data_IF_649548763804
#
_entry.id   IF_649548763804
#
_cell.length_a   1.000
_cell.length_b   1.000
_cell.length_c   1.000
_cell.angle_alpha   90.00
_cell.angle_beta   90.00
_cell.angle_gamma   90.00
#
_symmetry.space_group_name_H-M   'P 1'
#
loop_
_entity.id
_entity.type
_entity.pdbx_description
1 polymer ?
#
# COMPACT_ATOMS: atom_id res chain seq x y z
N UNK A 1 -2.46 4.18 -30.79
CA UNK A 1 -2.42 3.12 -29.93
C UNK A 1 -2.08 3.05 -28.66
N UNK A 2 -2.82 3.17 -27.80
CA UNK A 2 -2.67 3.37 -26.35
C UNK A 2 -1.54 2.14 -25.72
N UNK A 3 0.59 2.61 -25.55
CA UNK A 3 0.75 1.94 -25.08
C UNK A 3 1.19 1.55 -23.49
N UNK A 4 0.14 1.08 -23.01
CA UNK A 4 -0.32 0.66 -21.41
C UNK A 4 0.94 -0.42 -21.14
N UNK A 5 1.84 -0.19 -19.93
CA UNK A 5 2.57 -1.34 -19.39
C UNK A 5 1.27 -2.44 -18.12
N UNK A 6 0.23 -1.81 -17.91
CA UNK A 6 -0.76 -2.85 -17.35
C UNK A 6 -2.56 -2.55 -17.47
N UNK A 7 -3.05 -2.99 -18.15
CA UNK A 7 -4.13 -2.79 -18.59
C UNK A 7 -5.23 -4.25 -17.75
N UNK A 8 -5.87 -3.84 -17.05
CA UNK A 8 -6.90 -4.54 -16.16
C UNK A 8 -8.34 -4.22 -17.03
N UNK A 9 -9.14 -5.36 -17.39
CA UNK A 9 -10.52 -5.25 -17.69
C UNK A 9 -11.30 -5.94 -16.57
N UNK A 10 -12.53 -5.68 -15.91
CA UNK A 10 -13.49 -6.25 -14.60
C UNK A 10 -12.58 -7.36 -14.26
N UNK A 11 -10.88 -7.53 -13.80
CA UNK A 11 -10.35 -8.59 -13.04
C UNK A 11 -11.03 -8.38 -11.19
N UNK A 12 -11.59 -9.59 -11.40
CA UNK A 12 -11.98 -9.69 -9.61
C UNK A 12 -11.19 -11.04 -9.16
N UNK A 13 -10.89 -10.98 -7.53
CA UNK A 13 -10.75 -12.35 -7.26
C UNK A 13 -11.52 -12.70 -6.06
N UNK A 14 -11.39 -13.79 -6.40
CA UNK A 14 -12.70 -14.17 -4.42
C UNK A 14 -11.89 -15.65 -3.90
N UNK A 15 -11.27 -15.43 -2.91
CA UNK A 15 -10.82 -16.94 -2.18
C UNK A 15 -11.93 -17.49 -1.74
N UNK A 16 -12.19 -18.84 -1.55
CA UNK A 16 -12.90 -19.62 -0.26
C UNK A 16 -12.26 -19.94 1.22
N UNK A 17 -12.99 -18.69 1.74
CA UNK A 17 -12.11 -19.05 3.02
C UNK A 17 -13.02 -19.79 4.01
N UNK A 18 -12.46 -20.54 4.66
CA UNK A 18 -13.11 -21.48 5.67
C UNK A 18 -12.77 -21.11 6.85
N UNK A 19 -13.98 -20.80 7.86
CA UNK A 19 -14.38 -19.82 9.18
C UNK A 19 -14.84 -21.26 9.52
N UNK A 20 -12.95 -21.58 10.61
CA UNK A 20 -13.12 -23.07 11.57
C UNK A 20 -14.02 -22.72 12.66
N UNK A 21 -14.45 -21.29 12.48
CA UNK A 21 -15.76 -21.04 14.15
C UNK A 21 -16.46 -20.17 13.64
N UNK A 22 -18.09 -20.34 13.12
CA UNK A 22 -19.00 -19.49 13.08
C UNK A 22 -19.62 -18.41 14.39
N UNK A 23 -19.27 -18.84 15.71
CA UNK A 23 -19.37 -18.77 16.46
C UNK A 23 -18.84 -19.07 18.23
N UNK A 24 -16.97 -18.34 18.00
CA UNK A 24 -16.19 -18.73 19.16
C UNK A 24 -16.41 -17.08 19.92
N UNK A 25 -17.12 -17.03 21.10
CA UNK A 25 -16.96 -16.46 21.99
C UNK A 25 -16.31 -16.69 23.24
N UNK A 26 -15.47 -17.73 22.92
CA UNK A 26 -14.40 -18.58 24.42
C UNK A 26 -13.30 -18.21 24.25
N UNK A 27 -12.80 -17.77 25.66
CA UNK A 27 -11.19 -17.36 25.36
C UNK A 27 -10.49 -18.63 25.32
N UNK A 28 -10.63 -19.82 25.21
CA UNK A 28 -9.90 -21.39 24.56
C UNK A 28 -9.79 -21.73 23.65
N UNK A 29 -9.13 -20.50 22.87
CA UNK A 29 -8.68 -20.74 20.96
C UNK A 29 -8.36 -22.63 20.98
N UNK A 30 -7.36 -23.18 21.58
CA UNK A 30 -6.66 -24.01 21.80
C UNK A 30 -7.30 -25.39 21.33
N UNK A 31 -8.09 -25.78 22.57
CA UNK A 31 -9.84 -26.30 22.62
C UNK A 31 -10.70 -26.78 21.88
N UNK A 32 -10.68 -25.87 21.07
CA UNK A 32 -11.97 -25.57 20.03
C UNK A 32 -10.75 -25.91 18.72
N UNK A 33 -9.71 -26.18 18.48
CA UNK A 33 -8.62 -26.41 17.27
C UNK A 33 -8.56 -28.05 17.75
N UNK A 34 -8.27 -28.40 18.55
CA UNK A 34 -7.85 -30.16 18.61
C UNK A 34 -9.21 -30.42 18.79
N UNK A 35 -10.53 -30.38 18.89
CA UNK A 35 -11.73 -30.69 19.17
C UNK A 35 -12.28 -30.93 17.73
N UNK A 36 -12.15 -29.73 16.87
CA UNK A 36 -12.78 -29.97 15.17
C UNK A 36 -11.69 -30.69 14.75
N UNK A 37 -10.25 -30.68 14.99
CA UNK A 37 -9.53 -31.83 14.15
C UNK A 37 -9.79 -33.20 14.87
N UNK A 38 -9.78 -33.34 15.84
CA UNK A 38 -10.41 -35.10 16.61
C UNK A 38 -11.60 -35.18 15.73
N UNK A 39 -12.88 -34.63 15.57
CA UNK A 39 -14.02 -34.55 14.84
C UNK A 39 -14.05 -34.71 13.42
N UNK A 40 -13.06 -34.11 12.86
CA UNK A 40 -13.01 -34.05 11.62
C UNK A 40 -12.91 -35.58 10.64
N UNK A 41 -12.02 -36.48 11.47
CA UNK A 41 -11.19 -37.49 11.15
C UNK A 41 -12.79 -38.52 10.95
N UNK A 42 -14.04 -38.19 11.72
CA UNK A 42 -15.46 -39.37 11.31
C UNK A 42 -16.30 -38.38 10.01
N UNK A 43 -15.79 -39.04 9.24
CA UNK A 43 -16.97 -39.07 7.68
C UNK A 43 -18.37 -38.08 7.56
N UNK A 44 -18.29 -36.84 6.50
CA UNK A 44 -19.50 -36.56 5.97
C UNK A 44 -20.16 -36.21 6.68
N UNK A 45 -20.36 -35.26 7.93
CA UNK A 45 -21.25 -34.66 8.70
C UNK A 45 -21.64 -33.01 8.79
N UNK A 46 -20.39 -32.59 7.85
CA UNK A 46 -20.76 -30.69 7.91
C UNK A 46 -20.69 -30.34 6.51
N UNK A 47 -21.77 -29.72 5.96
CA UNK A 47 -22.19 -29.02 4.94
C UNK A 47 -20.95 -27.37 5.55
N UNK A 48 -19.84 -27.46 4.82
CA UNK A 48 -18.63 -26.56 6.04
C UNK A 48 -19.41 -25.17 4.71
N UNK A 49 -19.93 -24.17 5.57
CA UNK A 49 -19.99 -23.08 5.09
C UNK A 49 -18.68 -22.01 4.25
N UNK A 50 -18.47 -22.56 3.49
CA UNK A 50 -17.74 -21.57 2.60
C UNK A 50 -17.88 -20.54 2.11
N UNK A 51 -17.01 -19.39 3.26
CA UNK A 51 -17.22 -17.79 2.79
C UNK A 51 -16.65 -17.29 1.82
N UNK A 52 -17.06 -16.73 0.44
CA UNK A 52 -16.44 -16.93 -0.83
C UNK A 52 -16.30 -15.50 -0.18
N UNK A 53 -14.84 -14.64 -0.12
CA UNK A 53 -14.50 -13.23 0.03
C UNK A 53 -14.09 -12.77 -1.38
N UNK A 54 -14.36 -11.33 -1.72
CA UNK A 54 -14.30 -11.02 -2.89
C UNK A 54 -12.98 -9.83 -2.61
N UNK A 55 -11.84 -10.40 -2.48
CA UNK A 55 -10.61 -9.14 -2.32
C UNK A 55 -10.88 -8.20 -3.27
N UNK A 56 -10.57 -8.46 -4.29
CA UNK A 56 -10.88 -7.63 -5.79
C UNK A 56 -11.93 -7.67 -6.48
N UNK A 57 -12.92 -6.48 -6.76
CA UNK A 57 -14.26 -6.78 -7.39
C UNK A 57 -14.18 -5.69 -8.64
N UNK A 58 -14.26 -6.43 -9.55
CA UNK A 58 -14.78 -5.71 -11.32
C UNK A 58 -13.36 -4.65 -11.35
N UNK A 59 -12.07 -4.96 -11.13
CA UNK A 59 -10.76 -3.39 -11.11
C UNK A 59 -10.72 -3.47 -12.58
N UNK A 60 -11.10 -2.00 -13.30
CA UNK A 60 -10.57 -1.45 -14.31
C UNK A 60 -9.03 -0.53 -13.92
N UNK A 61 -8.26 -0.99 -14.40
CA UNK A 61 -6.74 -0.15 -14.06
C UNK A 61 -5.95 -0.12 -15.89
N UNK A 62 -5.49 1.17 -15.43
CA UNK A 62 -4.46 1.30 -16.92
C UNK A 62 -3.19 2.12 -16.23
N UNK A 63 -2.54 1.84 -16.58
CA UNK A 63 -0.60 2.08 -15.83
C UNK A 63 -0.11 2.38 -17.46
N UNK A 64 0.44 3.37 -17.89
CA UNK A 64 1.23 4.05 -18.55
C UNK A 64 2.75 3.09 -18.40
N UNK A 65 3.24 3.18 -19.88
CA UNK A 65 4.59 3.00 -19.62
C UNK A 65 5.47 3.80 -19.19
N UNK A 66 6.66 3.65 -18.26
CA UNK A 66 6.90 4.71 -17.63
C UNK A 66 6.63 5.55 -16.78
N UNK A 67 5.23 4.77 -15.96
CA UNK A 67 4.84 5.57 -15.17
C UNK A 67 5.22 5.16 -13.85
N UNK A 68 5.17 6.23 -12.53
CA UNK A 68 5.06 6.15 -11.04
C UNK A 68 3.74 5.91 -10.46
N UNK A 69 3.06 4.97 -10.42
CA UNK A 69 1.74 4.54 -10.21
C UNK A 69 1.56 3.95 -8.49
N UNK A 70 0.61 4.81 -7.81
CA UNK A 70 0.20 4.64 -6.92
C UNK A 70 -0.95 3.98 -6.60
N UNK A 71 -1.28 2.81 -6.14
CA UNK A 71 -2.50 2.14 -5.42
C UNK A 71 -2.60 1.85 -4.12
N UNK A 72 -3.53 2.77 -3.76
CA UNK A 72 -3.83 3.70 -2.71
C UNK A 72 -5.05 3.12 -2.00
N UNK A 73 -5.06 2.61 -0.51
CA UNK A 73 -6.21 2.14 0.21
C UNK A 73 -5.92 1.45 1.26
N UNK A 74 -7.03 1.74 2.42
CA UNK A 74 -6.82 0.83 4.18
C UNK A 74 -6.30 -0.45 3.71
N UNK A 75 -5.64 -0.89 4.66
CA UNK A 75 -5.08 -2.58 4.87
C UNK A 75 -7.05 -3.12 4.73
N UNK A 76 -6.67 -4.06 4.14
CA UNK A 76 -7.59 -5.20 3.57
C UNK A 76 -8.74 -4.13 2.22
N UNK A 77 -8.21 -3.66 1.56
CA UNK A 77 -8.42 -2.66 0.35
C UNK A 77 -8.39 -3.84 -0.78
N UNK A 78 -7.43 -4.59 -0.85
CA UNK A 78 -7.36 -5.65 -1.91
C UNK A 78 -6.05 -5.55 -2.67
N UNK A 79 -5.43 -4.14 -2.23
CA UNK A 79 -3.90 -3.76 -2.66
C UNK A 79 -3.08 -4.54 -3.38
N UNK A 80 -2.52 -5.87 -2.04
CA UNK A 80 -1.58 -6.55 -2.22
C UNK A 80 -2.34 -8.06 -2.66
N UNK A 81 -3.45 -8.45 -2.98
CA UNK A 81 -3.97 -9.42 -3.96
C UNK A 81 -4.20 -8.90 -5.46
N UNK A 82 -4.38 -7.46 -5.80
CA UNK A 82 -4.28 -7.02 -7.02
C UNK A 82 -2.79 -6.82 -7.86
N UNK A 83 -1.74 -7.02 -6.77
CA UNK A 83 -0.31 -6.97 -6.84
C UNK A 83 0.16 -8.20 -7.18
N UNK A 84 -0.24 -8.88 -6.94
CA UNK A 84 -0.11 -10.55 -6.72
C UNK A 84 -0.76 -11.42 -7.90
N UNK A 85 -1.96 -10.57 -8.50
CA UNK A 85 -2.69 -10.96 -9.58
C UNK A 85 -1.71 -10.46 -10.72
N UNK A 86 -1.17 -9.60 -10.79
CA UNK A 86 -0.57 -8.95 -11.80
C UNK A 86 0.94 -9.27 -12.26
N UNK A 87 1.07 -9.98 -11.10
CA UNK A 87 2.38 -11.14 -11.20
C UNK A 87 2.64 -12.21 -11.28
N UNK A 88 1.13 -13.37 -11.61
CA UNK A 88 0.58 -13.75 -11.97
C UNK A 88 1.03 -15.20 -10.54
N UNK A 89 0.93 -14.37 -9.40
CA UNK A 89 1.36 -15.51 -8.28
C UNK A 89 0.07 -15.92 -7.88
N UNK A 90 -1.32 -15.09 -8.14
CA UNK A 90 -2.30 -15.83 -8.42
C UNK A 90 -3.14 -15.40 -9.48
N UNK A 91 -3.94 -16.57 -10.06
CA UNK A 91 -4.87 -15.86 -11.17
C UNK A 91 -5.92 -15.03 -10.30
N UNK A 92 -6.83 -14.42 -11.40
CA UNK A 92 -8.32 -13.89 -11.59
C UNK A 92 -8.97 -15.07 -11.51
N UNK A 93 -10.04 -14.87 -10.18
CA UNK A 93 -11.36 -15.25 -10.66
C UNK A 93 -12.10 -15.28 -12.02
N UNK A 94 -11.85 -14.10 -12.19
CA UNK A 94 -12.80 -13.71 -13.58
C UNK A 94 -12.70 -12.11 -13.91
N UNK A 95 -12.64 -11.86 -15.19
CA UNK A 95 -12.08 -10.67 -15.81
C UNK A 95 -11.17 -11.38 -16.92
N UNK A 96 -10.17 -10.18 -17.18
CA UNK A 96 -8.63 -10.40 -17.76
C UNK A 96 -7.97 -9.19 -17.37
N UNK A 97 -6.41 -9.39 -18.09
CA UNK A 97 -5.62 -8.45 -17.85
C UNK A 97 -4.61 -8.61 -18.83
N UNK A 98 -3.80 -7.66 -19.42
CA UNK A 98 -2.89 -7.64 -20.36
C UNK A 98 -1.82 -6.93 -19.35
N UNK A 99 -0.66 -7.60 -19.47
CA UNK A 99 1.14 -7.13 -18.27
C UNK A 99 2.06 -7.07 -19.08
N UNK A 100 2.30 -5.77 -19.71
CA UNK A 100 3.11 -5.57 -21.03
C UNK A 100 3.59 -6.00 -22.52
N UNK A 101 2.02 -5.97 -22.56
CA UNK A 101 1.51 -6.47 -23.83
C UNK A 101 0.92 -7.79 -23.85
N UNK A 102 1.39 -8.96 -22.94
CA UNK A 102 1.15 -10.65 -22.72
C UNK A 102 -0.02 -10.52 -22.13
N UNK A 103 -0.99 -11.60 -22.68
CA UNK A 103 -1.97 -11.77 -21.61
C UNK A 103 -1.88 -12.55 -20.74
N UNK A 104 -2.69 -12.22 -19.01
CA UNK A 104 -2.32 -12.50 -18.45
C UNK A 104 -2.68 -14.11 -17.44
N UNK A 105 -3.70 -14.87 -18.11
CA UNK A 105 -4.25 -15.95 -18.50
C UNK A 105 -3.55 -17.06 -19.80
N UNK A 106 -3.14 -16.72 -20.89
CA UNK A 106 -2.53 -17.87 -21.77
C UNK A 106 -1.01 -16.95 -21.30
N UNK A 107 -0.61 -16.25 -21.10
CA UNK A 107 0.78 -15.78 -21.25
C UNK A 107 1.49 -15.69 -19.88
N UNK A 108 1.43 -16.10 -19.30
CA UNK A 108 1.63 -16.13 -18.33
C UNK A 108 3.47 -16.02 -17.66
N UNK A 109 3.83 -17.14 -18.54
CA UNK A 109 5.26 -16.78 -18.48
C UNK A 109 6.25 -16.24 -18.94
N UNK A 110 5.49 -15.18 -20.04
CA UNK A 110 5.98 -14.04 -20.37
C UNK A 110 5.85 -12.69 -19.70
N UNK A 111 4.86 -12.59 -19.21
CA UNK A 111 3.69 -11.97 -18.00
C UNK A 111 5.12 -12.17 -16.85
N UNK A 112 5.67 -13.16 -16.19
CA UNK A 112 6.44 -13.58 -15.10
C UNK A 112 7.97 -13.05 -15.27
N UNK A 113 8.58 -13.21 -16.72
CA UNK A 113 9.79 -12.46 -17.41
C UNK A 113 9.57 -10.52 -17.48
N UNK A 114 8.53 -10.57 -17.46
CA UNK A 114 8.51 -8.88 -17.49
C UNK A 114 8.03 -7.89 -15.94
N UNK A 115 7.85 -8.34 -15.40
CA UNK A 115 7.29 -8.04 -14.23
C UNK A 115 8.79 -8.61 -13.14
N UNK A 116 9.09 -7.71 -11.92
CA UNK A 116 9.58 -8.35 -10.60
C UNK A 116 8.40 -7.36 -9.70
N UNK A 117 8.79 -8.51 -8.38
CA UNK A 117 7.50 -8.12 -7.19
C UNK A 117 8.54 -8.30 -5.91
N UNK A 118 8.51 -6.86 -5.61
CA UNK A 118 9.15 -6.76 -3.98
C UNK A 118 8.44 -6.82 -3.15
N UNK A 119 7.53 -7.69 -1.91
CA UNK A 119 6.42 -7.91 -1.26
C UNK A 119 7.32 -7.30 0.21
N UNK A 120 7.07 -6.75 0.62
CA UNK A 120 6.66 -6.70 2.72
C UNK A 120 7.35 -7.86 3.06
N UNK A 121 8.71 -7.79 3.65
CA UNK A 121 8.71 -8.53 4.61
C UNK A 121 9.36 -9.70 3.24
N UNK A 122 9.65 -9.28 2.31
CA UNK A 122 10.48 -9.57 0.77
C UNK A 122 12.09 -10.16 1.51
N UNK A 123 12.63 -10.01 2.30
CA UNK A 123 14.02 -10.49 2.90
C UNK A 123 13.84 -11.78 3.68
N UNK A 124 12.72 -12.25 4.34
CA UNK A 124 12.47 -13.52 4.42
C UNK A 124 13.14 -14.35 3.59
N UNK A 125 13.05 -14.37 2.17
CA UNK A 125 13.67 -15.09 1.22
C UNK A 125 15.66 -14.97 1.22
N UNK A 126 15.62 -14.52 2.27
CA UNK A 126 17.69 -14.57 2.03
C UNK A 126 17.91 -15.41 3.92
N UNK A 127 19.14 -16.15 3.54
CA UNK A 127 19.52 -16.57 4.63
C UNK A 127 20.31 -15.53 5.53
N UNK A 128 19.92 -15.24 7.02
CA UNK A 128 20.41 -14.74 7.87
C UNK A 128 21.97 -14.98 8.31
N UNK A 129 22.46 -16.03 8.29
CA UNK A 129 23.99 -16.61 8.41
C UNK A 129 24.55 -16.03 7.06
N UNK A 130 24.16 -15.80 5.81
CA UNK A 130 24.90 -16.29 4.58
C UNK A 130 25.31 -14.19 4.32
N UNK A 131 26.23 -13.68 3.90
CA UNK A 131 26.80 -12.54 3.36
C UNK A 131 25.78 -11.99 2.14
N UNK A 132 25.18 -10.82 2.41
CA UNK A 132 24.70 -10.19 1.42
C UNK A 132 25.17 -10.59 -0.15
N UNK A 133 26.24 -10.60 -0.33
CA UNK A 133 26.83 -11.04 -1.42
C UNK A 133 26.31 -12.13 -2.05
N UNK A 134 26.70 -13.27 -1.08
CA UNK A 134 26.08 -14.64 -1.44
C UNK A 134 24.76 -15.44 -1.75
N UNK A 135 24.28 -14.31 -0.57
CA UNK A 135 22.49 -14.13 -0.58
C UNK A 135 21.88 -13.56 -2.13
N UNK A 136 22.38 -12.98 -2.84
CA UNK A 136 22.24 -12.24 -3.84
C UNK A 136 22.76 -12.69 -5.54
N UNK A 137 24.06 -13.40 -4.94
CA UNK A 137 24.75 -14.38 -5.96
C UNK A 137 23.75 -15.50 -6.33
N UNK A 138 23.30 -16.10 -5.07
CA UNK A 138 22.33 -17.17 -4.85
C UNK A 138 21.14 -17.11 -5.85
N UNK A 139 20.35 -15.89 -5.51
CA UNK A 139 19.22 -15.06 -6.09
C UNK A 139 19.47 -15.28 -7.83
N UNK A 140 20.68 -14.49 -8.27
CA UNK A 140 21.12 -14.40 -9.63
C UNK A 140 21.10 -15.74 -10.59
N UNK A 141 21.72 -16.34 -9.40
CA UNK A 141 21.64 -17.78 -10.46
C UNK A 141 20.73 -18.72 -10.34
N UNK A 142 19.44 -18.47 -9.26
CA UNK A 142 17.85 -19.17 -9.08
C UNK A 142 17.40 -18.09 -10.51
N UNK A 143 17.91 -17.20 -11.11
CA UNK A 143 17.10 -16.71 -12.15
C UNK A 143 18.11 -16.64 -13.58
N UNK A 144 19.00 -17.79 -13.47
CA UNK A 144 19.90 -18.21 -14.59
C UNK A 144 20.72 -17.91 -15.18
N UNK A 145 21.39 -16.49 -14.17
CA UNK A 145 22.52 -15.74 -14.37
C UNK A 145 23.86 -17.05 -14.34
N UNK A 146 24.73 -16.81 -15.37
CA UNK A 146 25.84 -17.50 -15.48
C UNK A 146 27.06 -16.35 -14.38
N UNK A 147 27.89 -17.39 -13.62
CA UNK A 147 28.68 -17.15 -12.31
C UNK A 147 28.96 -15.50 -12.68
N UNK A 148 29.55 -15.75 -13.82
CA UNK A 148 30.35 -14.27 -13.74
C UNK A 148 29.36 -13.27 -13.92
N UNK A 149 28.64 -13.23 -14.67
CA UNK A 149 27.08 -12.38 -14.43
C UNK A 149 26.76 -12.02 -13.48
N UNK A 150 26.32 -13.15 -12.82
CA UNK A 150 26.03 -13.06 -11.39
C UNK A 150 26.62 -12.25 -10.58
N UNK A 151 27.95 -11.89 -10.69
CA UNK A 151 28.86 -11.51 -9.44
C UNK A 151 28.32 -10.23 -10.02
N UNK A 152 29.11 -9.43 -11.36
CA UNK A 152 28.93 -8.61 -11.73
C UNK A 152 27.44 -7.62 -11.52
N UNK A 153 26.25 -8.16 -11.50
CA UNK A 153 24.77 -7.83 -11.52
C UNK A 153 24.87 -7.78 -9.96
N UNK A 154 25.73 -8.24 -9.09
CA UNK A 154 25.17 -8.44 -7.47
C UNK A 154 26.06 -6.86 -7.46
N UNK A 155 27.45 -6.85 -7.70
CA UNK A 155 27.89 -5.12 -7.56
C UNK A 155 27.07 -4.08 -8.20
N UNK A 156 26.82 -4.47 -9.31
CA UNK A 156 25.96 -3.53 -9.95
C UNK A 156 24.54 -3.10 -8.67
N UNK A 157 23.98 -3.81 -8.49
CA UNK A 157 22.48 -3.70 -7.71
C UNK A 157 22.93 -3.62 -6.46
N UNK A 158 23.81 -3.87 -6.01
CA UNK A 158 24.60 -3.35 -4.02
C UNK A 158 24.83 -1.87 -4.09
N UNK A 159 25.73 -1.80 -5.63
CA UNK A 159 26.45 -0.23 -5.67
C UNK A 159 24.88 0.77 -6.20
N UNK A 160 23.57 -0.05 -6.31
CA UNK A 160 22.46 1.07 -6.92
C UNK A 160 22.07 0.95 -5.24
N UNK A 161 21.54 0.02 -4.69
CA UNK A 161 20.66 0.47 -3.47
C UNK A 161 21.81 0.89 -2.11
N UNK A 162 23.54 1.04 -2.52
CA UNK A 162 24.12 2.05 -1.14
C UNK A 162 24.49 0.70 -0.36
N UNK A 163 24.71 -0.42 -0.49
CA UNK A 163 25.05 -1.92 0.14
C UNK A 163 26.57 -2.42 0.35
N UNK A 164 26.99 -1.37 -1.16
CA UNK A 164 28.83 -2.31 -1.46
C UNK A 164 29.42 -2.42 0.15
N UNK A 165 29.62 -1.59 1.30
CA UNK A 165 30.27 -1.64 1.95
C UNK A 165 30.02 -2.79 3.41
N UNK A 166 28.97 -3.17 2.77
CA UNK A 166 28.07 -4.21 3.91
C UNK A 166 28.34 -5.74 2.63
N UNK A 167 28.76 -5.96 1.74
CA UNK A 167 28.55 -7.10 1.19
C UNK A 167 28.91 -8.74 1.61
N UNK A 168 30.15 -8.12 2.29
CA UNK A 168 30.13 -8.95 3.24
C UNK A 168 29.44 -9.68 4.20
N UNK A 169 29.51 -8.94 5.35
CA UNK A 169 28.60 -8.63 6.33
C UNK A 169 27.29 -10.01 6.33
N UNK A 170 27.15 -10.63 7.50
CA UNK A 170 25.95 -11.47 7.26
C UNK A 170 24.70 -10.76 7.26
N UNK A 171 23.47 -11.30 6.71
CA UNK A 171 22.59 -10.10 5.99
C UNK A 171 21.40 -10.33 7.61
N UNK A 172 22.01 -11.19 8.66
CA UNK A 172 20.81 -10.80 9.90
C UNK A 172 21.10 -9.47 10.23
N UNK A 173 22.30 -8.93 10.32
CA UNK A 173 22.55 -7.68 10.96
C UNK A 173 22.03 -6.32 10.21
N UNK A 174 21.88 -5.98 9.04
CA UNK A 174 20.97 -5.60 8.73
C UNK A 174 19.82 -4.64 8.83
N UNK A 175 19.50 -3.23 9.34
CA UNK A 175 18.20 -2.39 9.85
C UNK A 175 17.14 -3.03 8.92
N UNK A 176 15.84 -2.75 8.96
CA UNK A 176 14.67 -2.95 8.95
C UNK A 176 14.82 -2.31 7.39
N UNK A 177 15.31 -0.99 7.09
CA UNK A 177 15.60 -0.22 5.82
C UNK A 177 16.66 -0.78 5.11
N UNK A 178 17.51 -0.95 5.45
CA UNK A 178 19.00 -1.82 4.75
C UNK A 178 18.13 -3.22 4.15
N UNK A 179 17.53 -4.36 5.10
CA UNK A 179 16.72 -5.37 4.67
C UNK A 179 16.02 -4.95 3.25
N UNK A 180 15.56 -3.75 3.43
CA UNK A 180 14.02 -3.62 2.59
C UNK A 180 15.24 -3.40 0.91
N UNK A 181 16.17 -2.55 1.31
CA UNK A 181 16.88 -2.24 0.28
C UNK A 181 17.54 -3.46 0.00
N UNK A 182 17.97 -4.17 0.28
CA UNK A 182 18.38 -5.55 -0.02
C UNK A 182 17.23 -6.73 -1.08
N UNK A 183 15.89 -6.16 -0.28
CA UNK A 183 14.90 -7.05 -1.40
C UNK A 183 14.63 -6.18 -2.25
N UNK A 184 14.59 -4.86 -2.71
CA UNK A 184 15.29 -4.83 -4.18
C UNK A 184 16.32 -4.48 -4.97
N UNK A 185 17.27 -4.53 -4.06
CA UNK A 185 18.29 -5.33 -4.78
C UNK A 185 18.21 -6.94 -5.59
N UNK A 186 17.55 -7.46 -4.81
CA UNK A 186 17.52 -8.93 -5.43
C UNK A 186 16.46 -8.39 -6.72
N UNK A 187 15.75 -8.14 -7.13
CA UNK A 187 14.89 -7.49 -8.44
C UNK A 187 15.49 -6.63 -9.24
N UNK A 188 16.54 -6.60 -8.88
CA UNK A 188 17.69 -5.32 -9.87
C UNK A 188 18.78 -6.56 -10.22
N UNK A 189 18.60 -7.69 -10.24
CA UNK A 189 19.46 -8.64 -10.85
C UNK A 189 19.43 -9.08 -11.92
N UNK A 190 17.76 -9.15 -12.36
CA UNK A 190 17.96 -8.75 -13.88
C UNK A 190 16.84 -7.62 -13.80
N UNK A 191 16.84 -7.47 -15.29
CA UNK A 191 16.15 -6.05 -15.88
C UNK A 191 14.44 -6.40 -16.08
N UNK A 192 13.59 -5.96 -15.58
CA UNK A 192 12.07 -6.15 -16.09
C UNK A 192 12.02 -4.45 -16.49
N UNK A 193 10.90 -4.56 -17.36
CA UNK A 193 10.03 -2.80 -17.49
C UNK A 193 9.05 -2.97 -16.59
N UNK A 194 8.65 -3.87 -15.90
CA UNK A 194 7.46 -3.75 -14.58
C UNK A 194 7.97 -4.07 -13.26
N UNK A 195 7.79 -3.30 -12.32
CA UNK A 195 8.32 -3.36 -10.74
C UNK A 195 7.18 -2.98 -10.18
N UNK A 196 6.36 -3.71 -9.42
CA UNK A 196 5.34 -3.82 -8.69
C UNK A 196 5.97 -4.25 -7.01
N UNK A 197 5.77 -2.94 -6.51
CA UNK A 197 6.27 -3.23 -5.07
C UNK A 197 4.72 -2.76 -4.04
N UNK A 198 4.98 -3.97 -3.25
CA UNK A 198 3.79 -3.84 -2.23
C UNK A 198 4.10 -3.74 -0.66
N UNK A 199 3.91 -2.29 -0.18
CA UNK A 199 4.07 -1.39 0.98
C UNK A 199 5.67 -1.91 1.12
N UNK A 200 6.98 -1.36 0.10
CA UNK A 200 8.07 -1.58 0.41
C UNK A 200 8.39 -0.68 1.39
N UNK A 201 7.67 0.62 2.09
CA UNK A 201 8.43 1.70 3.09
C UNK A 201 7.27 1.24 4.41
N UNK A 202 7.03 -0.23 4.39
CA UNK A 202 6.33 -0.32 5.66
C UNK A 202 7.14 -0.79 6.82
N UNK A 203 7.37 -0.05 8.38
CA UNK A 203 7.83 -0.31 9.40
C UNK A 203 9.09 0.32 9.22
N UNK A 204 9.56 1.32 8.55
CA UNK A 204 10.76 2.09 8.13
C UNK A 204 10.51 3.44 9.13
N UNK A 205 11.03 4.22 9.66
CA UNK A 205 11.18 5.38 9.53
C UNK A 205 11.03 6.41 8.83
N UNK A 206 10.56 7.62 9.12
CA UNK A 206 9.93 8.52 7.92
C UNK A 206 11.69 8.66 7.06
N UNK A 207 12.91 8.55 7.79
CA UNK A 207 13.78 9.31 6.42
C UNK A 207 14.17 8.21 5.79
N UNK A 208 13.95 6.65 6.49
CA UNK A 208 14.31 5.48 5.28
C UNK A 208 13.55 5.28 4.49
N UNK A 209 12.06 5.33 4.76
CA UNK A 209 11.05 5.37 3.88
C UNK A 209 11.36 6.64 2.43
N UNK A 210 11.83 7.40 3.01
CA UNK A 210 12.22 8.99 2.16
C UNK A 210 13.07 8.39 1.12
N UNK A 211 13.94 7.66 2.16
CA UNK A 211 15.33 7.29 0.66
C UNK A 211 15.01 6.44 -0.24
N UNK A 212 14.06 5.61 0.38
CA UNK A 212 13.30 3.98 -0.41
C UNK A 212 12.90 4.91 -1.42
N UNK A 213 12.00 5.13 -1.48
CA UNK A 213 11.24 6.08 -2.45
C UNK A 213 12.05 7.00 -3.39
N UNK A 214 12.62 7.66 -2.72
CA UNK A 214 13.03 8.53 -4.13
C UNK A 214 14.40 7.69 -4.44
N UNK A 215 15.08 6.37 -4.07
CA UNK A 215 15.85 5.62 -5.26
C UNK A 215 15.19 5.12 -6.15
N UNK A 216 14.05 4.56 -5.74
CA UNK A 216 13.23 3.70 -6.34
C UNK A 216 12.62 4.68 -7.72
N UNK A 217 11.89 6.45 -7.34
CA UNK A 217 11.80 7.01 -8.17
C UNK A 217 13.16 7.97 -9.30
N UNK A 218 13.80 7.78 -8.55
CA UNK A 218 15.27 8.02 -9.42
C UNK A 218 15.69 7.33 -10.01
N UNK A 219 16.04 5.73 -9.07
CA UNK A 219 17.05 4.92 -10.23
C UNK A 219 15.89 4.23 -11.32
N UNK A 220 15.01 3.47 -10.36
CA UNK A 220 14.23 2.86 -11.43
C UNK A 220 13.40 3.24 -12.30
N UNK A 221 13.04 4.14 -11.87
CA UNK A 221 11.59 4.84 -12.89
C UNK A 221 12.07 5.67 -14.14
N UNK A 222 13.26 7.05 -13.57
CA UNK A 222 13.68 7.98 -14.54
C UNK A 222 14.65 7.85 -14.62
N UNK A 223 15.83 6.91 -14.33
CA UNK A 223 17.34 6.57 -15.18
C UNK A 223 16.74 5.25 -16.10
N UNK A 224 16.41 4.03 -15.52
CA UNK A 224 15.68 2.81 -16.48
C UNK A 224 14.70 2.91 -16.76
N UNK A 225 14.02 4.54 -17.25
CA UNK A 225 12.54 3.56 -17.66
C UNK A 225 11.52 3.31 -17.11
N UNK A 226 11.46 2.74 -16.08
CA UNK A 226 11.32 1.15 -15.82
C UNK A 226 9.36 2.12 -15.21
N UNK A 227 8.46 1.47 -15.60
CA UNK A 227 7.35 1.26 -14.55
C UNK A 227 7.06 0.49 -13.40
N UNK A 228 6.95 1.77 -12.83
CA UNK A 228 6.82 1.46 -11.09
C UNK A 228 5.13 1.45 -10.84
N UNK A 229 5.14 0.36 -10.10
CA UNK A 229 3.83 0.50 -9.40
C UNK A 229 3.85 0.16 -7.64
N UNK A 230 3.44 1.17 -6.93
CA UNK A 230 3.91 0.86 -5.15
C UNK A 230 2.53 0.89 -4.66
N UNK A 231 2.19 -0.03 -3.73
CA UNK A 231 1.31 -0.09 -2.67
C UNK A 231 1.39 0.58 -1.39
N UNK A 232 0.58 1.79 -1.72
CA UNK A 232 1.06 2.35 0.28
C UNK A 232 -0.73 2.11 0.91
N UNK A 233 -0.55 2.55 1.89
CA UNK A 233 -1.72 2.98 2.87
C UNK A 233 -0.97 4.52 2.99
N UNK A 234 -0.40 5.19 2.88
CA UNK A 234 0.55 6.20 3.41
C UNK A 234 0.20 7.44 2.31
N UNK A 235 -0.91 8.22 2.41
CA UNK A 235 -1.33 9.05 1.08
C UNK A 235 -0.27 9.84 1.10
N UNK A 236 0.32 10.67 2.11
CA UNK A 236 1.41 11.60 1.75
C UNK A 236 2.39 10.96 0.97
N UNK A 237 2.73 9.66 0.82
CA UNK A 237 3.52 9.05 0.46
C UNK A 237 3.68 8.80 -1.91
N UNK A 238 2.17 8.70 -1.72
CA UNK A 238 1.69 8.55 -3.54
C UNK A 238 1.63 10.01 -3.52
N UNK A 239 1.08 11.41 -3.22
CA UNK A 239 1.18 12.77 -3.30
C UNK A 239 2.88 12.95 -3.64
N UNK A 240 3.74 12.48 -3.13
CA UNK A 240 5.66 13.05 -3.18
C UNK A 240 6.13 12.86 -4.30
N UNK A 241 5.38 11.07 -4.40
CA UNK A 241 6.13 10.14 -5.62
C UNK A 241 5.51 9.58 -6.88
N UNK A 242 4.34 9.77 -7.01
CA UNK A 242 3.48 9.00 -7.92
C UNK A 242 2.67 10.06 -8.75
N UNK A 243 3.28 10.00 -10.07
CA UNK A 243 2.72 10.57 -11.19
C UNK A 243 0.84 10.17 -10.97
N UNK A 244 0.50 9.39 -11.20
CA UNK A 244 -1.01 8.91 -11.07
C UNK A 244 -1.37 7.94 -9.59
N UNK A 245 -2.59 7.89 -9.59
CA UNK A 245 -3.15 7.34 -7.93
C UNK A 245 -4.49 6.23 -8.27
N UNK A 246 -4.43 5.17 -7.86
CA UNK A 246 -5.74 5.07 -7.82
C UNK A 246 -5.94 4.74 -6.56
N UNK A 247 -7.50 4.98 -5.82
CA UNK A 247 -7.55 4.86 -4.58
C UNK A 247 -8.33 3.22 -4.25
N UNK A 248 -8.05 2.21 -4.24
CA UNK A 248 -9.28 1.21 -3.99
C UNK A 248 -9.40 1.30 -2.37
N UNK A 249 -10.55 0.98 -2.57
CA UNK A 249 -11.61 0.54 -1.14
C UNK A 249 -12.54 -0.63 -1.27
N UNK A 250 -12.63 -1.71 -0.65
CA UNK A 250 -13.24 -2.80 -0.56
C UNK A 250 -13.25 -3.30 -1.38
N UNK A 251 -12.26 -3.54 -2.54
CA UNK A 251 -11.77 -4.31 -3.98
C UNK A 251 -12.10 -3.54 -4.98
N UNK A 252 -12.55 -2.43 -4.62
CA UNK A 252 -12.43 -1.52 -5.87
C UNK A 252 -12.28 -0.25 -5.82
N UNK A 253 -11.92 0.04 -7.11
CA UNK A 253 -11.17 1.17 -7.60
C UNK A 253 -11.89 2.19 -7.64
N UNK A 254 -12.25 3.23 -6.80
CA UNK A 254 -12.75 4.54 -6.48
C UNK A 254 -12.77 5.62 -6.87
N UNK A 255 -11.53 6.03 -7.22
CA UNK A 255 -11.04 7.54 -7.88
C UNK A 255 -9.74 6.83 -9.10
N UNK A 256 -8.75 7.71 -9.66
CA UNK A 256 -7.90 7.30 -10.34
C UNK A 256 -7.19 8.50 -11.19
N UNK A 257 -6.49 9.32 -11.02
CA UNK A 257 -5.83 10.63 -11.19
C UNK A 257 -4.59 10.84 -11.21
N UNK A 258 -4.29 11.93 -11.36
CA UNK A 258 -2.96 12.78 -10.92
C UNK A 258 -3.29 12.99 -9.52
N UNK A 259 -2.54 13.08 -8.25
CA UNK A 259 -2.39 13.47 -7.05
C UNK A 259 -3.71 15.13 -7.17
N UNK A 260 -3.07 15.94 -7.69
CA UNK A 260 -3.54 17.03 -7.66
C UNK A 260 -4.98 17.39 -8.41
N UNK A 261 -5.46 16.34 -9.22
CA UNK A 261 -6.80 16.42 -9.85
C UNK A 261 -7.72 15.57 -9.04
N UNK A 262 -7.21 14.37 -8.17
CA UNK A 262 -7.72 13.76 -6.80
C UNK A 262 -8.36 15.15 -6.26
N UNK A 263 -7.37 15.96 -5.80
CA UNK A 263 -7.54 16.77 -4.65
C UNK A 263 -8.56 17.80 -5.12
N UNK A 264 -8.25 18.30 -6.36
CA UNK A 264 -10.19 18.95 -6.83
C UNK A 264 -11.15 18.26 -6.79
N UNK A 265 -11.32 17.03 -6.61
CA UNK A 265 -12.70 16.35 -6.15
C UNK A 265 -12.98 17.28 -4.96
N UNK A 266 -12.54 17.69 -4.26
CA UNK A 266 -12.76 18.04 -2.74
C UNK A 266 -13.69 19.46 -3.47
N UNK A 267 -14.62 19.52 -2.50
CA UNK A 267 -15.54 21.32 -2.59
C UNK A 267 -15.29 21.91 -1.13
N UNK A 268 -14.73 23.39 -1.46
CA UNK A 268 -14.59 24.25 0.19
C UNK A 268 -13.52 23.84 0.27
N UNK A 269 -13.08 24.82 1.41
CA UNK A 269 -11.81 25.47 2.10
C UNK A 269 -11.69 24.18 3.67
N UNK A 270 -10.40 23.58 3.25
CA UNK A 270 -9.70 22.61 4.46
C UNK A 270 -9.03 23.28 5.52
N UNK A 271 -9.67 23.57 6.86
CA UNK A 271 -9.00 24.89 8.00
C UNK A 271 -8.09 23.56 9.03
N UNK A 272 -7.46 24.07 8.82
CA UNK A 272 -5.92 23.37 9.54
C UNK A 272 -6.17 24.13 11.29
N UNK A 273 -6.49 23.50 12.71
CA UNK A 273 -6.72 24.34 13.36
C UNK A 273 -5.23 23.35 14.03
N UNK A 274 -4.35 24.19 14.85
CA UNK A 274 -3.40 23.42 16.33
C UNK A 274 -4.83 23.93 17.51
N UNK A 275 -4.47 23.33 18.61
CA UNK A 275 -5.46 22.98 19.95
C UNK A 275 -4.49 22.56 20.67
N UNK A 276 -5.07 23.42 21.85
CA UNK A 276 -5.06 23.09 23.35
C UNK A 276 -5.38 22.36 23.44
N UNK A 277 -5.77 21.40 25.04
CA UNK A 277 -6.43 21.33 26.06
C UNK A 277 -8.22 20.62 25.69
N UNK A 278 -7.71 19.43 24.79
CA UNK A 278 -9.22 19.43 23.44
C UNK A 278 -9.48 18.01 24.47
N UNK A 279 -10.78 18.03 24.60
CA UNK A 279 -11.70 16.93 25.24
C UNK A 279 -12.17 16.16 24.38
N UNK A 280 -12.27 14.66 24.34
CA UNK A 280 -12.62 14.35 23.61
C UNK A 280 -13.86 14.04 23.19
N UNK A 281 -14.72 14.84 24.36
CA UNK A 281 -16.46 14.71 23.81
C UNK A 281 -16.83 16.41 22.75
N UNK A 282 -15.68 16.53 22.56
CA UNK A 282 -15.81 18.21 21.91
C UNK A 282 -15.38 17.67 20.12
N UNK A 283 -14.61 16.91 20.12
CA UNK A 283 -14.68 16.65 18.45
C UNK A 283 -15.63 15.81 17.96
N UNK A 284 -16.49 14.98 19.17
CA UNK A 284 -17.79 13.63 18.97
C UNK A 284 -19.02 14.67 18.21
N UNK A 285 -19.11 16.04 19.06
CA UNK A 285 -20.05 17.05 18.92
C UNK A 285 -19.63 17.83 17.44
N UNK A 286 -18.69 17.91 17.26
CA UNK A 286 -18.39 18.38 16.27
C UNK A 286 -18.60 17.73 15.03
N UNK A 287 -18.19 16.60 14.86
CA UNK A 287 -18.86 15.79 14.32
C UNK A 287 -19.88 15.31 13.77
N UNK A 288 -20.80 15.44 14.92
CA UNK A 288 -22.41 15.36 14.59
C UNK A 288 -23.08 16.92 14.36
N UNK A 289 -22.39 18.40 14.49
CA UNK A 289 -22.65 19.44 13.86
C UNK A 289 -23.05 19.46 12.71
N UNK A 290 -23.47 20.57 12.04
CA UNK A 290 -24.00 20.79 11.13
C UNK A 290 -22.69 22.15 10.64
N UNK A 291 -21.65 22.18 11.25
CA UNK A 291 -21.23 23.29 10.82
C UNK A 291 -19.69 22.20 10.37
N UNK A 292 -19.17 21.41 10.33
CA UNK A 292 -18.16 20.48 9.70
C UNK A 292 -18.80 19.73 9.04
N UNK A 293 -18.47 19.62 7.54
CA UNK A 293 -19.07 18.16 7.32
C UNK A 293 -18.09 17.05 6.75
N UNK A 294 -16.68 16.98 7.27
CA UNK A 294 -15.54 16.23 7.43
C UNK A 294 -13.91 16.74 8.68
N UNK A 295 -13.65 15.96 9.32
CA UNK A 295 -13.11 16.01 10.26
C UNK A 295 -11.83 15.11 10.45
N UNK A 296 -10.32 15.20 10.16
CA UNK A 296 -9.24 14.63 10.80
C UNK A 296 -8.80 14.94 12.30
N UNK A 297 -8.71 14.34 13.23
CA UNK A 297 -7.78 14.53 13.92
C UNK A 297 -6.95 13.83 14.72
N UNK A 298 -5.60 15.08 15.20
CA UNK A 298 -4.54 14.22 15.78
C UNK A 298 -3.93 15.03 16.78
N UNK A 299 -4.41 14.21 18.19
CA UNK A 299 -4.17 14.50 19.00
C UNK A 299 -3.35 13.86 20.07
N UNK A 300 -2.19 14.21 20.55
CA UNK A 300 -1.47 13.55 21.91
C UNK A 300 -2.48 13.50 22.95
N UNK A 301 -1.36 12.43 24.04
CA UNK A 301 -2.57 12.03 25.01
C UNK A 301 -3.07 13.07 26.34
N UNK A 302 -2.36 14.45 25.95
CA UNK A 302 -2.80 15.73 26.61
C UNK A 302 -3.36 17.08 26.03
N UNK A 303 -4.36 16.06 25.43
CA UNK A 303 -5.01 16.94 24.51
C UNK A 303 -5.02 18.54 23.49
N UNK A 304 -3.27 18.15 23.06
CA UNK A 304 -2.52 19.20 22.10
C UNK A 304 -2.93 18.37 20.77
N UNK A 305 -2.47 19.08 19.61
CA UNK A 305 -2.88 18.28 18.62
C UNK A 305 -3.16 19.37 17.44
N UNK A 306 -3.34 18.49 16.64
CA UNK A 306 -3.96 19.37 15.09
C UNK A 306 -5.37 18.76 14.40
N UNK A 307 -6.45 19.61 14.28
CA UNK A 307 -7.31 19.33 13.73
C UNK A 307 -8.21 19.91 12.44
N UNK A 308 -7.82 18.73 11.24
CA UNK A 308 -8.59 19.50 10.05
C UNK A 308 -9.73 19.57 10.23
N UNK A 309 -10.63 20.19 9.78
CA UNK A 309 -11.58 20.66 9.30
C UNK A 309 -12.31 20.84 7.52
N UNK A 310 -12.95 20.21 7.30
CA UNK A 310 -13.71 20.72 5.85
C UNK A 310 -14.85 21.44 6.27
N UNK A 311 -15.55 22.71 6.20
CA UNK A 311 -16.45 23.58 6.70
C UNK A 311 -17.36 22.74 5.75
N UNK A 312 -19.13 22.79 6.28
CA UNK A 312 -20.21 22.44 5.24
C UNK A 312 -20.73 23.66 4.37
N UNK A 313 -21.03 23.94 3.74
CA UNK A 313 -21.73 23.87 1.87
C UNK A 313 -23.07 25.33 2.81
N UNK A 314 -22.16 26.57 3.06
CA UNK A 314 -23.16 27.26 3.42
C UNK A 314 -23.03 27.67 5.28
N UNK A 315 -22.61 27.17 6.08
CA UNK A 315 -22.90 27.38 7.25
C UNK A 315 -21.14 27.04 8.01
N UNK A 316 -20.50 26.06 7.19
CA UNK A 316 -18.98 25.96 7.89
C UNK A 316 -17.60 26.70 7.31
N UNK A 317 -17.84 28.14 7.97
CA UNK A 317 -16.94 28.81 7.75
C UNK A 317 -15.81 28.51 8.83
N UNK A 318 -14.29 29.28 8.87
CA UNK A 318 -13.44 29.25 9.76
C UNK A 318 -14.06 29.72 11.27
N UNK A 319 -14.47 31.26 10.83
CA UNK A 319 -14.87 31.49 12.39
C UNK A 319 -15.82 31.14 12.51
N UNK A 320 -17.29 30.46 12.31
CA UNK A 320 -18.09 29.43 13.15
C UNK A 320 -17.74 28.09 13.92
N UNK A 321 -16.47 27.30 13.16
CA UNK A 321 -15.74 26.09 13.55
C UNK A 321 -14.65 26.82 14.56
N UNK A 322 -13.88 27.98 14.45
CA UNK A 322 -13.31 28.55 15.58
C UNK A 322 -14.06 28.77 17.03
N UNK A 323 -15.11 29.46 16.70
CA UNK A 323 -16.22 29.92 17.68
C UNK A 323 -17.02 28.28 18.60
N UNK A 324 -17.16 27.91 18.08
CA UNK A 324 -17.90 26.57 18.59
C UNK A 324 -16.70 25.51 18.89
N UNK A 325 -15.27 25.79 19.01
CA UNK A 325 -14.28 24.95 19.67
C UNK A 325 -13.81 25.76 20.88
N UNK A 326 -14.05 27.40 20.53
CA UNK A 326 -13.17 27.93 22.26
C UNK A 326 -14.70 27.90 23.05
N UNK A 327 -16.08 28.11 22.68
CA UNK A 327 -17.43 27.77 23.65
C UNK A 327 -17.21 26.39 24.48
N UNK A 328 -16.44 25.85 23.98
CA UNK A 328 -16.55 24.64 24.53
C UNK A 328 -15.07 24.28 25.76
N UNK A 329 -14.34 25.18 25.61
CA UNK A 329 -13.21 25.34 26.37
C UNK A 329 -11.93 24.88 25.68
N UNK A 330 -11.81 24.62 24.17
CA UNK A 330 -10.59 24.38 23.39
C UNK A 330 -9.69 25.49 23.45
N UNK A 331 -8.10 25.81 23.21
CA UNK A 331 -7.65 26.94 23.00
C UNK A 331 -7.25 27.12 21.52
N UNK A 332 -7.46 27.45 20.98
CA UNK A 332 -6.91 27.73 19.34
C UNK A 332 -6.00 28.37 19.19
N UNK A 333 -4.70 27.78 18.82
CA UNK A 333 -3.17 28.09 18.67
C UNK A 333 -2.97 28.81 17.37
N UNK A 334 -3.61 28.34 16.64
CA UNK A 334 -3.36 28.70 14.54
C UNK A 334 -4.63 28.57 14.29
N UNK A 335 -4.86 28.73 12.81
CA UNK A 335 -5.88 28.58 12.35
C UNK A 335 -5.42 29.10 11.06
N UNK A 336 -5.40 28.18 9.78
CA UNK A 336 -4.96 27.88 8.39
C UNK A 336 -5.63 27.74 7.82
N UNK A 337 -6.25 28.22 6.75
CA UNK A 337 -6.73 27.74 5.23
C UNK A 337 -5.74 26.71 4.86
N UNK A 338 -5.84 25.59 4.60
CA UNK A 338 -4.49 24.71 3.81
C UNK A 338 -5.52 24.05 2.81
N UNK A 339 -4.70 23.08 1.62
CA UNK A 339 -4.98 22.80 0.43
C UNK A 339 -5.18 21.25 0.94
N UNK A 340 -6.37 20.44 0.55
CA UNK A 340 -6.61 18.85 0.54
C UNK A 340 -5.60 18.34 0.34
N UNK A 341 -5.42 17.02 0.95
CA UNK A 341 -4.33 16.22 0.85
C UNK A 341 -5.37 15.06 0.14
N UNK A 342 -4.39 13.99 -0.25
CA UNK A 342 -5.66 12.30 -0.42
C UNK A 342 -6.08 12.02 0.39
N UNK A 343 -5.56 11.98 1.68
CA UNK A 343 -6.05 11.65 3.05
C UNK A 343 -7.61 12.49 3.16
N UNK A 344 -7.77 13.55 2.79
CA UNK A 344 -9.08 14.47 2.80
C UNK A 344 -10.14 13.94 1.49
N UNK A 345 -9.60 13.33 0.30
CA UNK A 345 -9.87 13.24 -0.44
C UNK A 345 -10.53 11.53 -0.57
N UNK A 346 -9.87 10.86 0.18
CA UNK A 346 -10.45 9.20 0.74
C UNK A 346 -11.53 9.17 1.25
N UNK A 347 -10.97 9.94 2.62
CA UNK A 347 -12.50 10.53 3.07
C UNK A 347 -13.60 11.14 2.74
N UNK A 348 -13.22 12.03 1.70
CA UNK A 348 -13.91 12.74 0.92
C UNK A 348 -15.27 11.53 -0.10
N UNK A 349 -14.54 10.31 -0.50
CA UNK A 349 -15.19 9.43 -0.95
C UNK A 349 -16.07 8.12 -0.15
N UNK A 350 -15.13 7.71 0.84
CA UNK A 350 -15.56 6.78 1.65
C UNK A 350 -15.77 6.49 3.02
N UNK A 351 -15.84 8.34 3.33
CA UNK A 351 -16.81 8.56 4.77
C UNK A 351 -15.96 7.94 5.58
N UNK A 352 -14.83 7.27 5.40
CA UNK A 352 -14.37 6.48 6.53
C UNK A 352 -12.66 7.06 6.80
N UNK A 353 -12.37 7.05 7.91
CA UNK A 353 -10.92 7.26 8.39
C UNK A 353 -9.40 5.83 7.91
N UNK A 354 -8.49 6.09 7.65
CA UNK A 354 -7.44 4.87 7.16
C UNK A 354 -6.88 4.21 8.24
#
# INVERSE_FOLDING_TARGET
MDDYAIETFDITKEFKYFNPYPNSNSNDMWWDYLTSWITSKRKNIFSVNKQNIVAVDAVNLRVNRGEFFGLLGPNGAGKTTLIKMLATIFLPTSGTAKVNGYDLLKEQSKVKASVNVVQSGGWLGFDHHVSIRWNLIFWARMYGLRTDEAKRRVDEALSLVGLEDKAEESSGVLSSGMRQRLAIAKGLLVYTPIFLLDEPTVGLDPNSAYAVRDFIKHELNRKLGQTVVLTTHYMFEAEQFCDRVAILDEGRIIACDTPEQLKKLMKGHVFLFELNDVKPDVIEKLRASKIASRLIDRFDHDGTGTLRVQGSNGSGNEQAIKQFLEERGCKVTLVKTVEPTLEDVFMHLTGKEL
#
